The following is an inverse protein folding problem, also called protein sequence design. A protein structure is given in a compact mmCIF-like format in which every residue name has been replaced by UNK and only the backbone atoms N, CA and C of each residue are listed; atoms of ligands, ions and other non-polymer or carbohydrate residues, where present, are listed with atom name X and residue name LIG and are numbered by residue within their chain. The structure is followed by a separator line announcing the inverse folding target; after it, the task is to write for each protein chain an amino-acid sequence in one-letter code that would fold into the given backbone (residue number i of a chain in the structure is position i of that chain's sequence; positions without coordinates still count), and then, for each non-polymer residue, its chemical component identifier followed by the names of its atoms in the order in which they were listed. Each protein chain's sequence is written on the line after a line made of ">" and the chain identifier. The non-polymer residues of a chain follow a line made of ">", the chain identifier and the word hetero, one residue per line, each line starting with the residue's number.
data_IF_071046439570
#
_entry.id   IF_071046439570
#
_cell.length_a   1.000
_cell.length_b   1.000
_cell.length_c   1.000
_cell.angle_alpha   90.00
_cell.angle_beta   90.00
_cell.angle_gamma   90.00
#
_symmetry.space_group_name_H-M   'P 1'
#
loop_
_entity.id
_entity.type
_entity.pdbx_description
1 polymer ?
#
# COMPACT_ATOMS: atom_id res chain seq x y z
N UNK A 1 -19.96 9.90 10.37
CA UNK A 1 -18.98 9.71 9.57
C UNK A 1 -18.70 10.32 8.74
N UNK A 2 -17.21 10.71 9.03
CA UNK A 2 -16.51 12.10 8.24
C UNK A 2 -16.11 11.74 6.16
N UNK A 3 -16.83 12.02 5.87
CA UNK A 3 -17.01 12.23 4.24
C UNK A 3 -15.36 12.92 4.07
N UNK A 4 -14.28 11.93 3.61
CA UNK A 4 -13.52 12.27 3.38
C UNK A 4 -13.32 13.00 1.91
N UNK A 5 -13.49 14.52 1.34
CA UNK A 5 -13.34 14.59 0.25
C UNK A 5 -11.98 14.15 -0.58
N UNK A 6 -12.30 13.81 -1.88
CA UNK A 6 -11.27 13.26 -2.56
C UNK A 6 -10.96 14.28 -3.67
N UNK A 7 -9.82 14.15 -3.83
CA UNK A 7 -9.90 14.96 -5.07
C UNK A 7 -10.14 14.64 -5.80
N UNK A 8 -10.49 15.94 -7.13
CA UNK A 8 -11.56 15.83 -8.45
C UNK A 8 -10.81 14.89 -9.68
N UNK A 9 -9.46 14.53 -9.71
CA UNK A 9 -9.12 13.63 -10.54
C UNK A 9 -8.71 12.41 -9.94
N UNK A 10 -9.25 12.01 -8.87
CA UNK A 10 -9.23 10.64 -8.04
C UNK A 10 -10.61 10.16 -8.22
N UNK A 11 -11.62 11.54 -7.88
CA UNK A 11 -13.04 11.17 -8.01
C UNK A 11 -13.46 10.77 -9.25
N UNK A 12 -12.89 11.72 -10.50
CA UNK A 12 -13.04 11.20 -11.85
C UNK A 12 -12.37 9.53 -12.09
N UNK A 13 -11.51 9.22 -11.70
CA UNK A 13 -10.92 8.20 -11.76
C UNK A 13 -11.53 6.78 -11.23
N UNK A 14 -12.13 7.12 -10.04
CA UNK A 14 -12.97 6.05 -9.52
C UNK A 14 -13.97 5.99 -10.28
N UNK A 15 -15.02 6.83 -10.59
CA UNK A 15 -16.16 6.69 -11.20
C UNK A 15 -15.83 6.32 -12.50
N UNK A 16 -14.67 6.43 -13.29
CA UNK A 16 -14.39 5.79 -14.74
C UNK A 16 -14.38 4.12 -13.93
N UNK A 17 -13.72 3.85 -13.30
CA UNK A 17 -13.63 2.22 -13.09
C UNK A 17 -14.76 1.99 -12.31
N UNK A 18 -15.78 2.55 -11.55
CA UNK A 18 -16.61 1.88 -11.23
C UNK A 18 -17.56 1.75 -12.54
N UNK A 19 -17.83 2.41 -13.48
CA UNK A 19 -18.33 2.46 -15.02
C UNK A 19 -18.13 1.07 -15.63
N UNK A 20 -16.46 0.84 -15.72
CA UNK A 20 -15.81 -0.05 -16.18
C UNK A 20 -16.08 -1.73 -15.98
N UNK A 21 -16.13 -1.80 -14.22
CA UNK A 21 -16.03 -2.52 -13.92
C UNK A 21 -17.77 -3.33 -13.18
N UNK A 22 -18.45 -2.48 -13.80
CA UNK A 22 -19.96 -2.96 -13.35
C UNK A 22 -20.47 -3.53 -11.97
N UNK A 23 -21.17 -4.03 -11.46
CA UNK A 23 -21.67 -4.34 -10.67
C UNK A 23 -20.87 -5.11 -9.42
N UNK A 24 -19.65 -5.92 -9.85
CA UNK A 24 -18.26 -6.15 -9.34
C UNK A 24 -17.15 -5.25 -8.87
N UNK A 25 -17.15 -3.41 -9.29
CA UNK A 25 -16.72 -2.38 -8.45
C UNK A 25 -15.95 -2.35 -7.51
N UNK A 26 -16.54 -2.79 -6.19
CA UNK A 26 -16.98 -2.47 -5.31
C UNK A 26 -15.35 -3.89 -4.81
N UNK A 27 -15.46 -4.94 -5.10
CA UNK A 27 -14.77 -5.83 -5.12
C UNK A 27 -13.55 -6.08 -5.59
N UNK A 28 -13.52 -5.37 -7.06
CA UNK A 28 -12.48 -4.99 -7.55
C UNK A 28 -11.21 -4.35 -6.68
N UNK A 29 -12.16 -2.96 -6.64
CA UNK A 29 -11.27 -1.76 -5.74
C UNK A 29 -10.77 -2.26 -4.33
N UNK A 30 -11.74 -3.14 -3.83
CA UNK A 30 -11.31 -3.62 -2.81
C UNK A 30 -9.58 -4.60 -2.96
N UNK A 31 -9.94 -5.03 -3.88
CA UNK A 31 -8.25 -6.25 -4.28
C UNK A 31 -7.33 -5.60 -4.48
N UNK A 32 -7.63 -4.38 -5.24
CA UNK A 32 -6.57 -3.86 -5.91
C UNK A 32 -6.13 -2.95 -4.92
N UNK A 33 -7.21 -2.37 -3.63
CA UNK A 33 -6.66 -1.52 -2.52
C UNK A 33 -5.49 -2.84 -1.45
N UNK A 34 -5.89 -3.67 -2.01
CA UNK A 34 -4.90 -4.85 -1.17
C UNK A 34 -3.88 -5.05 -1.96
N UNK A 35 -3.99 -5.63 -3.64
CA UNK A 35 -2.17 -5.88 -3.97
C UNK A 35 -1.37 -4.49 -4.09
N UNK A 36 -2.07 -3.27 -3.48
CA UNK A 36 -1.50 -1.54 -3.78
C UNK A 36 -0.67 -2.25 -2.34
N UNK A 37 -1.13 -2.52 -0.96
CA UNK A 37 -1.25 -2.39 -0.02
C UNK A 37 0.49 -3.38 -0.01
N UNK A 38 -0.19 -5.06 -0.23
CA UNK A 38 0.91 -5.72 -0.16
C UNK A 38 2.54 -5.28 -1.09
N UNK A 39 2.58 -4.96 -2.40
CA UNK A 39 3.34 -4.07 -2.98
C UNK A 39 4.29 -3.28 -2.13
N UNK A 40 3.79 -2.14 -1.84
CA UNK A 40 4.00 -1.48 -0.38
C UNK A 40 4.80 -1.83 0.61
N UNK A 41 3.79 -2.88 1.45
CA UNK A 41 4.75 -3.46 2.53
C UNK A 41 6.21 -4.63 1.62
N UNK A 42 5.65 -5.25 0.19
CA UNK A 42 7.13 -5.69 -0.26
C UNK A 42 8.16 -4.83 -0.26
N UNK A 43 7.82 -3.82 -0.99
CA UNK A 43 9.32 -2.52 -0.84
C UNK A 43 9.44 -2.17 0.05
N UNK A 44 8.86 -1.37 1.06
CA UNK A 44 9.42 -1.29 2.32
C UNK A 44 10.36 -2.83 3.50
N UNK A 45 9.97 -3.64 3.06
CA UNK A 45 10.82 -5.03 3.50
C UNK A 45 12.25 -4.84 2.93
N UNK A 46 11.92 -4.48 1.41
CA UNK A 46 12.94 -4.74 0.80
C UNK A 46 14.22 -3.62 1.10
N UNK A 47 13.75 -2.44 1.14
CA UNK A 47 14.33 -1.43 1.61
C UNK A 47 15.24 -1.63 2.82
N UNK A 48 14.45 -1.96 4.17
CA UNK A 48 14.70 -2.25 5.13
C UNK A 48 16.14 -3.15 5.05
N UNK A 49 16.01 -4.53 4.31
CA UNK A 49 16.87 -5.58 3.85
C UNK A 49 17.84 -4.79 3.49
N UNK A 50 18.10 -4.16 2.47
CA UNK A 50 18.87 -3.32 1.99
C UNK A 50 19.93 -2.39 2.99
N UNK A 51 19.27 -1.59 3.89
CA UNK A 51 19.89 -0.73 4.42
C UNK A 51 20.65 -1.52 5.67
N UNK A 52 20.03 -2.68 6.60
CA UNK A 52 20.56 -3.57 6.95
C UNK A 52 21.76 -4.16 6.81
N UNK A 53 21.52 -4.55 5.16
CA UNK A 53 22.77 -5.04 4.90
C UNK A 53 24.22 -4.43 4.55
N UNK A 54 23.40 -2.97 3.78
CA UNK A 54 24.69 -1.81 3.75
C UNK A 54 25.52 -1.74 5.30
N UNK A 55 24.86 -1.59 6.38
CA UNK A 55 24.93 -1.11 7.81
C UNK A 55 25.51 -2.93 8.32
N UNK A 56 25.87 -3.32 7.52
CA UNK A 56 26.02 -5.23 8.39
C UNK A 56 25.39 -5.48 9.37
N UNK A 57 23.98 -5.08 9.57
CA UNK A 57 23.11 -5.47 10.24
C UNK A 57 22.62 -6.89 10.16
N UNK A 58 22.61 -7.37 11.38
CA UNK A 58 21.09 -8.65 11.68
C UNK A 58 20.11 -8.14 11.34
N UNK A 59 18.97 -9.29 11.02
CA UNK A 59 17.79 -9.12 11.53
C UNK A 59 17.48 -8.72 12.46
N UNK A 60 17.52 -9.17 13.65
CA UNK A 60 17.87 -9.12 15.03
C UNK A 60 17.90 -7.76 15.83
N UNK A 61 18.87 -7.05 15.47
CA UNK A 61 19.49 -5.72 15.37
C UNK A 61 18.74 -4.81 15.05
N UNK A 62 18.11 -4.72 13.66
CA UNK A 62 17.15 -4.40 13.16
C UNK A 62 15.80 -4.19 13.98
N UNK A 63 15.20 -5.67 13.86
CA UNK A 63 14.12 -5.49 15.10
C UNK A 63 14.29 -5.08 16.56
N UNK A 64 15.63 -5.18 16.76
CA UNK A 64 15.43 -4.14 18.37
C UNK A 64 15.48 -2.64 18.08
N UNK A 65 16.29 -2.54 17.20
CA UNK A 65 16.14 -0.97 16.78
C UNK A 65 14.70 -0.73 16.80
N UNK A 66 13.81 -1.18 15.81
CA UNK A 66 12.40 -0.50 15.49
C UNK A 66 11.51 -1.11 16.88
N UNK A 67 11.74 -1.69 17.16
CA UNK A 67 10.99 -2.10 18.67
C UNK A 67 11.06 -0.90 19.73
N UNK A 68 12.07 -0.06 20.08
CA UNK A 68 12.58 0.62 21.14
C UNK A 68 11.98 0.18 22.28
#
# INVERSE_FOLDING_TARGET
>A
MRSVALPEDVAEALERFRRARGRGWRKALMDLLTQEERKALAQLVWELRATAASQGLTEEEVARRLEG
#
